data_IF_729196231732
#
_entry.id   IF_729196231732
#
_cell.length_a   1.000
_cell.length_b   1.000
_cell.length_c   1.000
_cell.angle_alpha   90.00
_cell.angle_beta   90.00
_cell.angle_gamma   90.00
#
_symmetry.space_group_name_H-M   'P 1'
#
loop_
_entity.id
_entity.type
_entity.pdbx_description
1 polymer ?
#
# COMPACT_ATOMS: atom_id res chain seq x y z
N UNK A 1 16.37 -3.53 13.20
CA UNK A 1 15.87 -3.11 12.31
C UNK A 1 15.19 -4.79 11.67
N UNK A 2 14.19 -4.41 10.60
CA UNK A 2 13.28 -5.90 10.87
C UNK A 2 14.13 -6.34 9.07
N UNK A 3 15.16 -6.02 8.29
CA UNK A 3 15.32 -6.82 7.57
C UNK A 3 15.91 -7.85 7.34
N UNK A 4 15.55 -8.78 6.23
CA UNK A 4 15.52 -10.30 6.15
C UNK A 4 14.98 -11.10 7.43
N UNK A 5 14.19 -10.76 7.96
CA UNK A 5 13.17 -11.21 9.01
C UNK A 5 11.64 -11.47 8.24
N UNK A 6 11.16 -12.97 8.37
CA UNK A 6 9.90 -13.69 8.25
C UNK A 6 9.04 -12.66 9.78
N UNK A 7 8.16 -11.52 9.08
CA UNK A 7 7.33 -11.20 10.29
C UNK A 7 5.60 -12.37 10.22
N UNK A 8 5.47 -13.19 9.32
CA UNK A 8 4.81 -13.91 9.53
C UNK A 8 3.57 -13.87 8.14
N UNK A 9 3.02 -15.01 8.33
CA UNK A 9 2.45 -14.91 6.82
C UNK A 9 0.77 -14.37 6.47
N UNK A 10 0.50 -13.36 5.50
CA UNK A 10 -0.79 -13.48 5.05
C UNK A 10 -1.53 -13.54 3.63
N UNK A 11 -2.74 -13.67 4.00
CA UNK A 11 -3.54 -14.03 3.32
C UNK A 11 -3.79 -12.95 1.90
N UNK A 12 -4.00 -12.89 1.11
CA UNK A 12 -4.62 -11.82 -0.15
C UNK A 12 -5.84 -11.60 0.24
N UNK A 13 -6.52 -10.42 0.23
CA UNK A 13 -8.04 -10.27 0.43
C UNK A 13 -8.38 -10.10 -1.01
N UNK A 14 -7.38 -8.84 -1.74
CA UNK A 14 -8.40 -8.70 -2.77
C UNK A 14 -7.24 -7.58 -3.59
N UNK A 15 -7.34 -7.30 -4.96
CA UNK A 15 -6.71 -6.67 -5.61
C UNK A 15 -7.55 -6.26 -6.79
N UNK A 16 -7.26 -4.56 -6.90
CA UNK A 16 -7.96 -3.81 -7.88
C UNK A 16 -7.05 -3.01 -8.48
N UNK A 17 -7.17 -2.99 -9.50
CA UNK A 17 -6.46 -1.72 -10.27
C UNK A 17 -7.25 -0.25 -9.64
N UNK A 18 -6.60 0.99 -9.49
CA UNK A 18 -7.35 1.82 -9.18
C UNK A 18 -6.55 3.33 -9.29
N UNK A 19 -7.31 4.39 -10.05
CA UNK A 19 -6.39 5.75 -10.13
C UNK A 19 -6.15 6.77 -8.59
N UNK A 20 -5.11 7.60 -9.06
CA UNK A 20 -5.14 8.26 -7.42
C UNK A 20 -6.08 8.52 -6.82
N UNK A 21 -7.01 9.28 -7.43
CA UNK A 21 -7.85 9.69 -7.18
C UNK A 21 -8.90 8.58 -6.29
N UNK A 22 -8.94 7.83 -6.57
CA UNK A 22 -9.97 6.79 -5.78
C UNK A 22 -9.07 6.31 -4.49
N UNK A 23 -8.04 6.90 -3.92
CA UNK A 23 -7.19 6.60 -3.32
C UNK A 23 -8.04 7.06 -1.71
N UNK A 24 -8.63 6.79 -1.05
CA UNK A 24 -8.86 7.45 0.58
C UNK A 24 -8.00 7.54 1.51
N UNK A 25 -8.32 8.50 2.56
CA UNK A 25 -7.77 8.22 3.74
C UNK A 25 -7.27 6.82 4.74
N UNK A 26 -8.42 6.12 4.22
CA UNK A 26 -8.24 4.99 4.65
C UNK A 26 -7.12 3.72 4.39
N UNK A 27 -7.18 3.48 3.03
CA UNK A 27 -6.13 3.11 2.02
C UNK A 27 -4.51 3.59 2.35
N UNK A 28 -4.91 4.76 2.46
CA UNK A 28 -3.24 5.63 3.09
C UNK A 28 -2.99 4.97 4.00
N UNK A 29 -3.47 4.79 5.57
CA UNK A 29 -3.47 4.76 6.86
C UNK A 29 -3.45 3.40 6.60
N UNK A 30 -3.90 2.14 5.86
CA UNK A 30 -3.57 0.86 5.79
C UNK A 30 -2.13 1.04 5.32
N UNK A 31 -1.67 1.62 4.35
CA UNK A 31 -0.53 1.93 4.20
C UNK A 31 0.64 1.94 4.58
N UNK A 32 0.51 2.38 5.63
CA UNK A 32 1.42 2.70 7.09
C UNK A 32 1.70 4.55 6.82
N UNK A 33 0.77 5.34 6.00
CA UNK A 33 1.33 6.55 5.58
C UNK A 33 0.22 7.43 6.45
N UNK A 34 0.42 8.71 6.90
CA UNK A 34 -0.40 9.54 7.61
C UNK A 34 -1.14 10.11 6.95
N UNK A 35 -1.19 10.70 5.90
CA UNK A 35 -1.65 10.97 4.62
C UNK A 35 -1.46 10.58 3.04
N UNK A 36 -2.22 11.37 2.04
CA UNK A 36 -2.10 11.18 0.79
C UNK A 36 -0.37 11.98 0.37
N UNK A 37 -0.19 13.01 1.26
CA UNK A 37 1.00 13.78 0.64
C UNK A 37 2.69 12.67 1.03
N UNK A 38 2.22 12.27 1.94
CA UNK A 38 3.27 11.74 2.32
C UNK A 38 3.10 10.27 1.68
N UNK A 39 2.00 9.74 1.17
CA UNK A 39 2.24 8.54 0.31
C UNK A 39 2.57 8.73 -1.38
N UNK A 40 1.67 9.81 -1.75
CA UNK A 40 2.87 10.86 -3.07
C UNK A 40 4.26 10.96 -3.03
N UNK A 41 4.75 11.05 -1.94
CA UNK A 41 6.52 11.09 -1.60
C UNK A 41 7.05 9.85 -1.83
N UNK A 42 6.20 8.93 -1.51
CA UNK A 42 6.88 7.35 -1.26
C UNK A 42 6.83 7.07 -2.59
N UNK A 43 5.65 7.15 -2.76
CA UNK A 43 5.22 6.95 -5.21
C UNK A 43 6.31 7.26 -5.87
N UNK A 44 6.36 8.39 -5.39
CA UNK A 44 7.48 9.39 -6.59
C UNK A 44 8.90 8.98 -6.13
N UNK A 45 9.77 8.15 -4.64
CA UNK A 45 10.68 7.72 -4.36
C UNK A 45 11.26 6.03 -5.08
N UNK A 46 9.27 5.71 -5.16
CA UNK A 46 9.57 4.14 -6.45
C UNK A 46 9.52 4.63 -7.81
N UNK A 47 9.34 5.52 -8.17
CA UNK A 47 9.68 6.10 -10.02
C UNK A 47 8.30 6.51 -10.43
N UNK A 48 7.09 6.94 -9.46
CA UNK A 48 5.98 6.97 -9.70
C UNK A 48 5.88 8.98 -9.94
N UNK A 49 7.09 9.36 -10.93
CA UNK A 49 7.63 10.42 -10.96
C UNK A 49 7.73 11.66 -12.41
N UNK A 50 7.21 10.68 -13.44
CA UNK A 50 7.44 11.22 -14.75
C UNK A 50 5.48 11.73 -15.70
N UNK A 51 4.96 11.79 -14.68
CA UNK A 51 4.03 12.10 -14.90
C UNK A 51 2.97 12.52 -13.68
N UNK A 52 1.84 12.74 -14.10
CA UNK A 52 1.16 13.05 -12.84
C UNK A 52 0.41 12.06 -12.14
N UNK A 53 0.31 11.68 -10.74
CA UNK A 53 -0.22 10.64 -10.16
C UNK A 53 -1.77 10.29 -10.93
N UNK A 54 -2.39 11.13 -11.07
CA UNK A 54 -3.92 10.84 -11.94
C UNK A 54 -3.65 9.81 -12.93
N UNK A 55 -2.19 9.81 -13.87
CA UNK A 55 -2.24 9.61 -14.71
C UNK A 55 -1.56 7.81 -15.23
N UNK A 56 -1.25 7.38 -13.31
CA UNK A 56 -0.93 6.23 -13.26
C UNK A 56 -2.16 5.40 -13.05
N UNK A 57 -2.09 4.07 -13.71
CA UNK A 57 -2.46 2.87 -13.21
C UNK A 57 -2.27 2.46 -11.71
N UNK A 58 -3.05 2.26 -10.61
CA UNK A 58 -2.30 1.90 -9.55
C UNK A 58 -2.66 0.31 -9.08
N UNK A 59 -2.36 -0.64 -8.16
CA UNK A 59 -2.39 -1.66 -7.77
C UNK A 59 -2.72 -1.21 -6.23
N UNK A 60 -3.97 -1.66 -5.74
CA UNK A 60 -4.31 -0.90 -4.78
C UNK A 60 -4.41 -2.85 -3.84
N UNK A 61 -3.40 -3.55 -3.61
CA UNK A 61 -3.83 -5.14 -3.20
C UNK A 61 -3.86 -5.06 -1.46
N UNK A 62 -4.82 -5.50 -0.94
CA UNK A 62 -5.46 -6.04 0.65
C UNK A 62 -4.73 -7.56 1.05
N UNK A 63 -3.99 -7.37 2.02
CA UNK A 63 -3.87 -8.61 2.89
C UNK A 63 -4.57 -8.30 4.12
N UNK A 64 -4.66 -9.48 4.55
CA UNK A 64 -5.31 -10.13 5.91
C UNK A 64 -3.95 -10.82 6.05
N UNK A 65 -3.69 -10.75 7.78
CA UNK A 65 -2.79 -12.18 8.40
C UNK A 65 -3.16 -13.27 8.67
N UNK A 66 -2.75 -14.26 8.12
CA UNK A 66 -3.25 -15.62 7.95
C UNK A 66 -3.17 -15.85 9.98
N UNK A 67 -4.26 -15.61 10.68
CA UNK A 67 -4.28 -16.27 11.88
C UNK A 67 -3.66 -17.38 12.09
N UNK A 68 -2.01 -17.47 12.45
CA UNK A 68 -1.16 -18.30 13.46
C UNK A 68 -2.26 -17.90 14.79
N UNK A 69 -3.18 -18.85 15.40
CA UNK A 69 -3.85 -18.66 17.03
C UNK A 69 -2.35 -18.39 17.63
N UNK A 70 -2.55 -16.89 18.46
CA UNK A 70 -1.77 -16.50 19.23
C UNK A 70 -2.06 -17.28 20.63
N UNK A 71 -1.48 -18.77 20.31
CA UNK A 71 -1.54 -19.53 21.64
C UNK A 71 0.01 -19.48 22.31
#
# INVERSE_FOLDING_TARGET
TLDSIIAGHAKLVSMDVVTWEALGTRDVRRGGFGNLFELAQALQRAGFRFMPLNDYQLFRIRFSWLEEAYA
#
